data_IF_990684669649
#
_entry.id   IF_990684669649
#
_cell.length_a   1.000
_cell.length_b   1.000
_cell.length_c   1.000
_cell.angle_alpha   90.00
_cell.angle_beta   90.00
_cell.angle_gamma   90.00
#
_symmetry.space_group_name_H-M   'P 1'
#
loop_
_entity.id
_entity.type
_entity.pdbx_description
1 polymer ?
#
# COMPACT_ATOMS: atom_id res chain seq x y z
N UNK A 1 -3.67 39.90 1.60
CA UNK A 1 -2.52 39.10 1.63
C UNK A 1 -3.91 37.91 1.67
N UNK A 2 -3.70 37.21 0.35
CA UNK A 2 -4.18 35.90 0.38
C UNK A 2 -3.38 34.76 -0.72
N UNK A 3 -3.02 35.22 -1.39
CA UNK A 3 -2.21 34.03 -2.16
C UNK A 3 -1.31 33.12 -1.68
N UNK A 4 -0.82 33.28 -0.59
CA UNK A 4 0.17 32.73 -0.39
C UNK A 4 -0.38 30.91 0.28
N UNK A 5 -1.79 31.51 0.95
CA UNK A 5 -2.80 30.15 1.88
C UNK A 5 -3.10 29.84 1.04
N UNK A 6 -3.91 30.42 -0.25
CA UNK A 6 -4.58 29.45 -1.55
C UNK A 6 -3.41 28.71 -1.91
N UNK A 7 -2.52 28.84 -2.36
CA UNK A 7 -1.42 27.98 -2.91
C UNK A 7 -1.33 27.07 -1.63
N UNK A 8 -0.81 26.93 -0.90
CA UNK A 8 -0.43 26.00 0.29
C UNK A 8 -1.99 25.64 0.80
N UNK A 9 -3.12 25.53 0.40
CA UNK A 9 -4.45 24.42 0.40
C UNK A 9 -4.35 24.04 -0.67
N UNK A 10 -4.29 24.24 -2.08
CA UNK A 10 -3.96 23.67 -3.53
C UNK A 10 -3.19 22.77 -3.24
N UNK A 11 -2.17 22.73 -2.88
CA UNK A 11 -0.95 21.96 -2.88
C UNK A 11 -1.21 20.96 -1.69
N UNK A 12 -1.58 20.80 -0.76
CA UNK A 12 -1.94 19.95 0.03
C UNK A 12 -3.42 18.97 -0.49
N UNK A 13 -4.48 19.79 -0.69
CA UNK A 13 -5.44 18.83 -1.43
C UNK A 13 -4.71 17.88 -2.27
N UNK A 14 -4.56 18.37 -3.66
CA UNK A 14 -3.40 17.67 -4.48
C UNK A 14 -2.77 16.32 -3.85
N UNK A 15 -1.70 16.55 -2.60
CA UNK A 15 -1.13 15.77 -2.30
C UNK A 15 -1.86 14.63 -1.40
N UNK A 16 -3.17 14.95 -0.77
CA UNK A 16 -3.66 14.55 -0.28
C UNK A 16 -5.00 13.54 -1.30
N UNK A 17 -5.31 13.76 -2.28
CA UNK A 17 -5.48 13.25 -3.39
C UNK A 17 -4.74 12.58 -4.13
N UNK A 18 -3.41 12.84 -4.68
CA UNK A 18 -2.60 11.63 -4.80
C UNK A 18 -2.32 10.95 -4.08
N UNK A 19 -2.00 10.89 -3.30
CA UNK A 19 -1.40 9.89 -1.77
C UNK A 19 -2.85 9.13 -1.94
N UNK A 20 -3.87 9.36 -1.34
CA UNK A 20 -4.74 8.52 -1.63
C UNK A 20 -5.43 7.65 -2.42
N UNK A 21 -5.09 8.37 -3.70
CA UNK A 21 -5.65 7.14 -4.95
C UNK A 21 -4.51 6.36 -5.58
N UNK A 22 -3.31 6.83 -5.27
CA UNK A 22 -1.60 5.80 -4.77
C UNK A 22 -2.23 4.64 -3.85
N UNK A 23 -2.32 4.90 -3.00
CA UNK A 23 -2.47 4.09 -1.60
C UNK A 23 -3.78 3.10 -2.06
N UNK A 24 -4.87 3.37 -3.13
CA UNK A 24 -5.95 2.49 -3.02
C UNK A 24 -5.57 1.44 -4.23
N UNK A 25 -4.47 1.96 -5.44
CA UNK A 25 -4.68 1.32 -6.47
C UNK A 25 -3.44 0.22 -6.00
N UNK A 26 -2.74 0.49 -5.06
CA UNK A 26 -1.49 -0.76 -4.86
C UNK A 26 -2.07 -1.11 -3.71
N UNK A 27 -2.99 -0.73 -2.95
CA UNK A 27 -3.97 -2.07 -1.70
C UNK A 27 -4.40 -3.24 -2.52
N UNK A 28 -5.12 -2.52 -3.52
CA UNK A 28 -5.72 -3.27 -4.73
C UNK A 28 -5.19 -4.99 -5.35
N UNK A 29 -3.94 -3.86 -5.89
CA UNK A 29 -3.02 -5.11 -6.48
C UNK A 29 -2.08 -6.13 -5.63
N UNK A 30 -1.77 -5.70 -3.93
CA UNK A 30 -1.83 -6.78 -3.07
C UNK A 30 -3.34 -7.48 -2.68
N UNK A 31 -4.25 -7.06 -2.26
CA UNK A 31 -5.32 -8.50 -2.62
C UNK A 31 -5.59 -8.49 -3.16
N UNK A 32 -5.25 -8.21 -4.79
CA UNK A 32 -5.86 -9.28 -6.10
C UNK A 32 -4.83 -10.37 -5.77
N UNK A 33 -3.33 -10.04 -5.63
CA UNK A 33 -2.37 -10.74 -5.54
C UNK A 33 -2.95 -12.17 -4.61
N UNK A 34 -2.90 -11.36 -3.23
CA UNK A 34 -3.50 -12.34 -2.19
C UNK A 34 -4.30 -13.57 -2.32
N UNK A 35 -5.70 -12.89 -3.02
CA UNK A 35 -6.38 -13.96 -3.72
C UNK A 35 -6.24 -14.62 -4.68
N UNK A 36 -5.22 -14.11 -5.58
CA UNK A 36 -4.80 -15.20 -6.44
C UNK A 36 -3.96 -16.55 -6.48
N UNK A 37 -3.56 -16.12 -5.56
CA UNK A 37 -2.13 -16.69 -4.93
C UNK A 37 -2.29 -17.61 -3.44
N UNK A 38 -3.15 -17.25 -2.59
CA UNK A 38 -3.34 -17.19 -1.22
C UNK A 38 -2.86 -16.99 -0.19
N UNK A 39 -1.31 -16.33 -0.56
CA UNK A 39 -0.61 -16.07 0.08
C UNK A 39 0.87 -15.34 -0.64
N UNK A 40 1.58 -14.32 -0.06
CA UNK A 40 3.16 -13.84 -0.39
C UNK A 40 4.10 -13.90 0.65
N UNK A 41 4.99 -13.99 0.02
CA UNK A 41 6.31 -13.16 0.82
C UNK A 41 6.71 -12.11 0.67
N UNK A 42 7.15 -11.21 2.06
CA UNK A 42 7.60 -9.82 1.78
C UNK A 42 8.28 -9.44 0.52
N UNK A 43 9.26 -10.35 -0.23
CA UNK A 43 9.69 -10.63 -1.47
C UNK A 43 9.19 -10.25 -2.63
N UNK A 44 7.97 -11.33 -2.67
CA UNK A 44 6.99 -10.94 -3.63
C UNK A 44 6.31 -9.84 -3.72
N UNK A 45 6.11 -9.34 -2.45
CA UNK A 45 5.35 -8.12 -2.51
C UNK A 45 5.69 -6.92 -3.08
N UNK A 46 7.10 -6.79 -2.35
CA UNK A 46 8.26 -5.75 -2.52
C UNK A 46 8.85 -5.95 -4.09
N UNK A 47 8.79 -6.93 -4.84
CA UNK A 47 8.72 -7.31 -6.45
C UNK A 47 7.85 -6.71 -7.14
N UNK A 48 6.34 -7.30 -6.35
CA UNK A 48 4.90 -6.55 -7.33
C UNK A 48 5.02 -5.00 -7.77
N UNK A 49 5.29 -4.43 -6.17
CA UNK A 49 5.28 -3.14 -5.88
C UNK A 49 6.04 -2.18 -7.04
N UNK A 50 7.57 -2.59 -6.77
CA UNK A 50 8.25 -1.96 -6.90
C UNK A 50 8.44 -1.51 -8.56
N UNK A 51 7.89 -2.81 -9.62
CA UNK A 51 7.58 -3.38 -10.92
C UNK A 51 6.40 -1.94 -11.45
N UNK A 52 5.60 -1.02 -9.97
CA UNK A 52 4.27 -0.58 -10.49
C UNK A 52 4.45 0.80 -10.01
N UNK A 53 5.60 1.16 -9.39
CA UNK A 53 6.16 2.37 -8.55
C UNK A 53 6.94 3.04 -9.37
N UNK A 54 6.71 4.49 -9.49
CA UNK A 54 7.39 5.49 -10.82
C UNK A 54 8.42 5.52 -10.52
N UNK A 55 8.95 5.90 -11.43
CA UNK A 55 10.90 5.75 -11.42
C UNK A 55 11.26 7.22 -10.79
N UNK A 56 10.52 8.05 -10.85
CA UNK A 56 11.32 9.26 -10.35
C UNK A 56 11.65 9.41 -9.10
N UNK A 57 10.80 8.05 -8.08
CA UNK A 57 10.82 7.84 -6.97
C UNK A 57 12.57 6.73 -6.48
N UNK A 58 13.13 7.31 -5.63
CA UNK A 58 14.49 6.23 -5.54
C UNK A 58 14.08 5.36 -5.03
N UNK A 59 15.27 4.26 -4.68
CA UNK A 59 14.82 2.69 -3.87
C UNK A 59 14.38 3.03 -2.51
N UNK A 60 14.84 4.12 -1.95
CA UNK A 60 15.18 4.47 -0.44
C UNK A 60 13.60 4.72 -0.34
N UNK A 61 12.72 5.61 -0.97
CA UNK A 61 11.54 6.29 -1.32
C UNK A 61 10.46 4.88 -1.49
N UNK A 62 10.65 4.56 -2.53
CA UNK A 62 10.59 2.99 -2.71
C UNK A 62 9.36 1.78 -1.92
N UNK A 63 11.05 1.75 -1.37
CA UNK A 63 10.80 0.57 -0.10
C UNK A 63 10.18 1.26 1.37
N UNK A 64 10.37 2.85 1.32
CA UNK A 64 9.28 2.98 2.63
C UNK A 64 8.22 3.12 2.35
N UNK A 65 7.65 3.62 0.82
CA UNK A 65 6.41 3.37 0.39
C UNK A 65 5.99 1.98 0.24
N UNK A 66 5.85 0.99 -0.10
CA UNK A 66 5.87 -0.05 0.42
C UNK A 66 5.80 -0.69 1.88
N UNK A 67 6.70 -0.43 2.78
CA UNK A 67 6.33 -0.62 4.34
C UNK A 67 5.41 0.26 4.53
N UNK A 68 5.18 0.95 4.42
CA UNK A 68 4.13 2.55 4.67
C UNK A 68 3.00 1.64 4.25
N UNK A 69 2.58 1.44 3.02
CA UNK A 69 1.29 1.00 2.58
C UNK A 69 1.13 -0.60 3.40
N UNK A 70 1.97 -1.71 3.63
CA UNK A 70 1.78 -3.48 4.33
C UNK A 70 1.26 -2.40 5.54
N UNK A 71 2.23 -1.68 6.20
CA UNK A 71 1.54 -1.56 7.88
C UNK A 71 0.06 -0.82 7.93
N UNK A 72 -0.33 0.05 6.93
CA UNK A 72 -1.64 0.45 6.51
C UNK A 72 -2.62 -0.51 6.72
N UNK A 73 -2.15 -1.50 5.31
CA UNK A 73 -3.04 -2.88 4.80
C UNK A 73 -3.81 -3.14 5.98
N UNK A 74 -1.95 -3.89 7.25
CA UNK A 74 -2.21 -4.55 8.14
C UNK A 74 -3.56 -3.42 9.05
N UNK A 75 -3.32 -2.69 9.72
CA UNK A 75 -3.53 -1.62 10.67
C UNK A 75 -5.33 -1.71 10.00
N UNK A 76 -5.76 -1.96 8.73
CA UNK A 76 -6.89 -1.97 8.53
C UNK A 76 -7.62 -3.03 8.36
N UNK A 77 -6.90 -4.05 9.16
CA UNK A 77 -7.32 -5.72 8.84
C UNK A 77 -7.53 -6.20 7.18
N UNK A 78 -6.98 -5.68 6.14
CA UNK A 78 -7.34 -5.76 5.09
C UNK A 78 -6.02 -7.23 4.53
N UNK A 79 -5.15 -7.58 5.44
CA UNK A 79 -3.82 -7.80 5.28
C UNK A 79 -3.71 -8.64 6.66
N UNK A 80 -2.88 -9.74 7.30
CA UNK A 80 -2.56 -10.31 8.17
C UNK A 80 -1.37 -10.95 8.18
N UNK A 81 -0.18 -11.16 8.91
CA UNK A 81 1.19 -11.60 8.91
C UNK A 81 1.23 -12.87 9.40
N UNK A 82 1.54 -13.85 9.10
CA UNK A 82 1.82 -15.41 9.73
C UNK A 82 3.15 -15.89 10.10
N UNK A 83 3.67 -15.68 11.63
CA UNK A 83 5.41 -16.85 11.37
C UNK A 83 6.45 -15.72 11.43
N UNK A 84 7.66 -16.44 11.73
CA UNK A 84 8.88 -15.38 12.20
C UNK A 84 9.01 -14.27 10.99
N UNK A 85 9.78 -13.09 11.61
CA UNK A 85 10.21 -12.31 10.74
C UNK A 85 10.97 -12.83 9.32
N UNK A 86 11.72 -13.72 9.64
CA UNK A 86 12.49 -13.74 8.48
C UNK A 86 12.09 -14.86 7.39
N UNK A 87 10.76 -15.38 7.85
CA UNK A 87 9.49 -16.36 6.95
C UNK A 87 8.45 -15.96 6.83
N UNK A 88 8.40 -14.38 6.97
CA UNK A 88 6.87 -14.28 7.41
C UNK A 88 6.00 -14.06 6.04
N UNK A 89 4.52 -15.07 5.98
CA UNK A 89 4.07 -15.05 5.05
C UNK A 89 3.09 -13.87 5.07
N UNK A 90 2.18 -13.46 4.21
CA UNK A 90 1.07 -12.04 4.35
C UNK A 90 -0.07 -13.36 3.66
N UNK A 91 -1.20 -13.12 4.12
CA UNK A 91 -2.68 -13.42 3.63
C UNK A 91 -3.53 -12.14 3.60
N UNK A 92 -4.60 -12.54 2.84
CA UNK A 92 -5.85 -11.53 3.15
C UNK A 92 -6.48 -12.30 5.01
N UNK A 93 -6.59 -10.98 5.59
CA UNK A 93 -7.69 -11.12 6.90
C UNK A 93 -8.80 -11.39 6.09
N UNK A 94 -9.25 -12.69 7.07
CA UNK A 94 -10.74 -12.98 7.07
C UNK A 94 -11.75 -12.19 6.64
N UNK A 95 -11.62 -10.88 7.56
CA UNK A 95 -12.77 -9.67 7.18
C UNK A 95 -12.38 -8.74 6.36
N UNK A 96 -11.60 -9.13 5.06
CA UNK A 96 -11.75 -8.24 3.98
C UNK A 96 -13.05 -7.91 3.42
N UNK A 97 -13.66 -6.83 2.62
CA UNK A 97 -14.37 -6.90 2.00
C UNK A 97 -15.52 -7.31 1.60
N UNK A 98 -15.14 -8.99 1.00
CA UNK A 98 -15.62 -9.55 0.61
C UNK A 98 -16.10 -10.86 1.91
N UNK A 99 -15.74 -10.85 2.87
CA UNK A 99 -15.97 -11.85 4.17
C UNK A 99 -17.14 -11.40 4.73
N UNK A 100 -18.56 -10.89 4.15
CA UNK A 100 -19.71 -10.37 4.67
C UNK A 100 -20.74 -11.01 3.18
N UNK A 101 -21.12 -12.29 3.04
CA UNK A 101 -21.94 -12.44 2.56
C UNK A 101 -22.45 -14.09 3.07
#
# INVERSE_FOLDING_TARGET
MSAKVAEWAGQKASYIRNKGLDDGYYRKLVTDYLKKYGQASRKDLDELLLAKLPDVLDAAQKAHKIRNLLQAMRRYGLIHRTGPKATAIWRLAEGGPEGQS
#
